data_IF_258852716803
#
_entry.id   IF_258852716803
#
_cell.length_a   1.000
_cell.length_b   1.000
_cell.length_c   1.000
_cell.angle_alpha   90.00
_cell.angle_beta   90.00
_cell.angle_gamma   90.00
#
_symmetry.space_group_name_H-M   'P 1'
#
loop_
_entity.id
_entity.type
_entity.pdbx_description
1 polymer ?
#
# COMPACT_ATOMS: atom_id res chain seq x y z
N UNK A 1 -6.69 -6.40 25.84
CA UNK A 1 -5.32 -6.35 26.40
C UNK A 1 -6.02 -4.76 26.35
N UNK A 2 -5.55 -3.77 27.10
CA UNK A 2 -4.98 -2.11 27.37
C UNK A 2 -3.76 -2.08 27.35
N UNK A 3 -3.34 -1.37 26.32
CA UNK A 3 -1.81 -1.15 26.47
C UNK A 3 -1.70 -0.04 27.21
N UNK A 4 -0.33 0.16 28.34
CA UNK A 4 -0.25 0.74 28.86
C UNK A 4 0.49 1.86 28.02
N UNK A 5 0.13 3.11 28.06
CA UNK A 5 0.69 4.16 27.36
C UNK A 5 2.04 4.67 27.68
N UNK A 6 3.61 4.79 26.93
CA UNK A 6 4.36 5.13 27.31
C UNK A 6 4.51 6.65 27.77
N UNK A 7 4.99 7.32 28.56
CA UNK A 7 4.72 8.59 29.06
C UNK A 7 5.63 9.71 27.98
N UNK A 8 6.33 8.74 26.79
CA UNK A 8 6.81 10.14 25.55
C UNK A 8 5.77 9.65 24.10
N UNK A 9 4.95 8.40 24.25
CA UNK A 9 4.02 8.40 23.35
C UNK A 9 2.88 9.67 23.07
N UNK A 10 3.13 9.68 21.88
CA UNK A 10 2.17 10.70 21.49
C UNK A 10 1.33 10.43 20.76
N UNK A 11 0.36 11.32 20.15
CA UNK A 11 -0.56 10.99 19.09
C UNK A 11 -0.24 9.97 18.13
N UNK A 12 -0.87 8.91 17.52
CA UNK A 12 -0.37 8.17 16.13
C UNK A 12 -0.39 8.68 14.91
N UNK A 13 0.19 8.34 13.62
CA UNK A 13 0.58 9.14 12.60
C UNK A 13 -1.32 9.42 12.39
N UNK A 14 -1.78 8.20 12.26
CA UNK A 14 -3.42 8.51 11.94
C UNK A 14 -4.04 9.49 12.68
N UNK A 15 -3.83 10.23 13.54
CA UNK A 15 -4.02 11.26 14.45
C UNK A 15 -3.69 12.16 13.86
N UNK A 16 -2.04 12.14 13.46
CA UNK A 16 -1.72 13.56 13.12
C UNK A 16 -2.18 14.12 11.54
N UNK A 17 -2.30 12.85 10.91
CA UNK A 17 -2.80 12.87 9.52
C UNK A 17 -4.66 13.27 9.48
N UNK A 18 -5.41 13.12 10.31
CA UNK A 18 -6.65 12.91 10.70
C UNK A 18 -6.52 14.88 11.10
N UNK A 19 -5.69 15.20 11.84
CA UNK A 19 -5.92 16.31 12.48
C UNK A 19 -5.45 17.67 10.90
N UNK A 20 -4.67 16.57 10.03
CA UNK A 20 -4.01 17.83 9.11
C UNK A 20 -4.99 17.45 7.84
N UNK A 21 -6.39 16.83 7.79
CA UNK A 21 -7.21 16.47 6.52
C UNK A 21 -6.05 15.82 5.69
N UNK A 22 -5.56 15.48 5.74
CA UNK A 22 -5.01 14.44 4.82
C UNK A 22 -4.73 12.85 4.79
N UNK A 23 -5.27 12.20 6.39
CA UNK A 23 -5.49 10.65 6.07
C UNK A 23 -5.99 9.99 4.99
N UNK A 24 -7.11 10.67 4.61
CA UNK A 24 -8.05 9.75 3.39
C UNK A 24 -6.83 10.21 2.26
N UNK A 25 -5.80 10.68 2.07
CA UNK A 25 -5.12 10.89 0.95
C UNK A 25 -4.11 10.04 0.72
N UNK A 26 -3.37 10.00 1.91
CA UNK A 26 -2.23 9.54 2.38
C UNK A 26 -2.62 7.74 2.55
N UNK A 27 -4.08 7.55 2.72
CA UNK A 27 -4.36 6.11 2.81
C UNK A 27 -4.76 5.60 1.28
N UNK A 28 -4.97 6.17 0.35
CA UNK A 28 -5.09 6.10 -0.48
C UNK A 28 -4.07 5.70 -1.75
N UNK A 29 -2.89 6.59 -1.38
CA UNK A 29 -1.73 6.46 -2.29
C UNK A 29 -1.02 5.32 -1.28
N UNK A 30 -1.29 5.04 0.05
CA UNK A 30 -0.63 3.84 0.61
C UNK A 30 -1.13 2.80 0.16
N UNK A 31 -2.74 2.55 -0.20
CA UNK A 31 -3.11 1.48 -0.75
C UNK A 31 -2.37 1.12 -2.42
N UNK A 32 -2.34 2.36 -3.00
CA UNK A 32 -2.36 1.98 -4.79
C UNK A 32 -0.89 1.48 -4.21
N UNK A 33 0.41 2.01 -3.89
CA UNK A 33 1.97 1.42 -3.98
C UNK A 33 2.00 0.39 -3.28
N UNK A 34 1.19 -0.70 -2.06
CA UNK A 34 0.87 -1.48 -2.09
C UNK A 34 0.61 -2.90 -2.50
N UNK A 35 -0.28 -2.29 -3.60
CA UNK A 35 -0.42 -3.20 -4.56
C UNK A 35 0.13 -3.24 -5.64
N UNK A 36 1.03 -2.44 -6.44
CA UNK A 36 1.88 -1.93 -7.37
C UNK A 36 2.93 -2.86 -6.60
N UNK A 37 3.31 -2.88 -5.39
CA UNK A 37 4.54 -3.64 -4.64
C UNK A 37 4.42 -5.26 -4.63
N UNK A 38 2.49 -5.54 -4.59
CA UNK A 38 2.48 -7.02 -4.35
C UNK A 38 2.35 -7.43 -5.97
N UNK A 39 1.75 -6.92 -6.45
CA UNK A 39 2.32 -6.97 -8.28
C UNK A 39 3.04 -7.40 -8.63
N UNK A 40 4.75 -6.43 -8.45
CA UNK A 40 5.99 -6.28 -8.55
C UNK A 40 6.02 -7.77 -8.02
N UNK A 41 6.27 -8.52 -6.67
CA UNK A 41 6.42 -9.36 -5.96
C UNK A 41 6.24 -10.34 -5.96
N UNK A 42 4.41 -10.75 -7.17
CA UNK A 42 4.36 -11.79 -7.54
C UNK A 42 4.70 -12.18 -8.78
N UNK A 43 5.10 -10.80 -9.77
CA UNK A 43 5.74 -11.35 -10.60
C UNK A 43 7.03 -11.92 -10.42
N UNK A 44 8.54 -11.64 -9.73
CA UNK A 44 9.39 -12.24 -9.37
C UNK A 44 9.22 -13.37 -8.90
N UNK A 45 8.46 -13.45 -7.75
CA UNK A 45 8.15 -14.54 -7.29
C UNK A 45 6.99 -15.88 -8.26
N UNK A 46 7.12 -15.87 -9.47
CA UNK A 46 6.06 -16.40 -10.13
C UNK A 46 7.54 -16.83 -11.50
N UNK A 47 8.49 -15.45 -11.37
CA UNK A 47 8.97 -15.27 -12.49
C UNK A 47 8.46 -14.79 -13.87
N UNK A 48 7.82 -13.93 -13.46
CA UNK A 48 6.98 -13.68 -15.01
C UNK A 48 6.85 -12.12 -15.38
N UNK A 49 6.75 -11.92 -16.59
CA UNK A 49 7.50 -10.40 -17.46
C UNK A 49 6.17 -10.04 -17.40
N UNK A 50 6.60 -8.50 -17.49
CA UNK A 50 4.86 -7.39 -17.00
C UNK A 50 4.19 -7.57 -18.56
N UNK A 51 4.26 -8.46 -19.47
CA UNK A 51 3.36 -8.81 -20.34
C UNK A 51 2.63 -10.27 -20.48
N UNK A 52 2.99 -11.09 -19.74
CA UNK A 52 2.61 -12.18 -19.02
C UNK A 52 1.87 -12.32 -18.03
N UNK A 53 2.25 -11.04 -16.92
CA UNK A 53 1.18 -11.12 -15.84
C UNK A 53 -0.10 -10.20 -16.28
N UNK A 54 0.02 -9.32 -17.54
CA UNK A 54 -0.92 -8.48 -17.70
C UNK A 54 -1.79 -9.33 -18.39
N UNK A 55 -1.60 -10.25 -19.41
CA UNK A 55 -2.18 -11.49 -19.70
C UNK A 55 -2.89 -12.38 -18.66
N UNK A 56 -2.58 -12.44 -17.50
CA UNK A 56 -3.08 -13.85 -16.65
C UNK A 56 -4.18 -12.60 -15.86
N UNK A 57 -3.72 -10.84 -15.84
CA UNK A 57 -4.71 -10.25 -14.77
C UNK A 57 -5.72 -9.69 -16.15
N UNK A 58 -5.96 -10.00 -16.96
CA UNK A 58 -7.02 -9.48 -18.81
C UNK A 58 -6.43 -7.71 -18.56
N UNK A 59 -5.80 -7.80 -18.35
CA UNK A 59 -5.19 -6.41 -18.28
C UNK A 59 -4.06 -5.95 -19.26
N UNK A 60 -4.23 -4.36 -20.11
CA UNK A 60 -2.99 -4.48 -20.92
C UNK A 60 -1.49 -3.98 -20.21
N UNK A 61 -0.46 -4.67 -20.97
CA UNK A 61 0.91 -4.26 -20.46
C UNK A 61 0.76 -2.80 -20.15
N UNK A 62 0.25 -1.62 -20.40
CA UNK A 62 0.45 -0.28 -19.79
C UNK A 62 -0.21 -0.39 -18.86
N UNK A 63 -1.24 -1.15 -17.96
CA UNK A 63 -1.91 -0.87 -17.28
C UNK A 63 -1.36 -1.27 -16.26
N UNK A 64 0.10 -2.52 -16.09
CA UNK A 64 0.36 -2.59 -15.34
C UNK A 64 1.95 -1.73 -15.43
#
# INVERSE_FOLDING_TARGET
MKTKKHPNEGSSLEDFLQEDGNLDAATLIAVKRVIAWQIEEAMKKNKLTKSAMAARMKTSRNQL
#
